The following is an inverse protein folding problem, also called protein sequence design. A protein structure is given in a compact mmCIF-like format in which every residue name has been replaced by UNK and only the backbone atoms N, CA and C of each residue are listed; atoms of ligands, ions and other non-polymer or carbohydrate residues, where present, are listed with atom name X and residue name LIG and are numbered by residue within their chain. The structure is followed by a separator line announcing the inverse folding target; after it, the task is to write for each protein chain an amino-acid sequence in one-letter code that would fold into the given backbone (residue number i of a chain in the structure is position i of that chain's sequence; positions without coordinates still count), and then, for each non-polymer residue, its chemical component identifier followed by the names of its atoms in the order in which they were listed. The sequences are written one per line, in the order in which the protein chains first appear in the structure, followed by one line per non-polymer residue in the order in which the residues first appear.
data_IF_012919671738
#
_entry.id   IF_012919671738
#
_cell.length_a   1.000
_cell.length_b   1.000
_cell.length_c   1.000
_cell.angle_alpha   90.00
_cell.angle_beta   90.00
_cell.angle_gamma   90.00
#
_symmetry.space_group_name_H-M   'P 1'
#
loop_
_entity.id
_entity.type
_entity.pdbx_description
1 polymer ?
#
# COMPACT_ATOMS: atom_id res chain seq x y z
N UNK A 1 -25.52 12.20 38.57
CA UNK A 1 -24.19 12.64 38.08
C UNK A 1 -23.04 12.74 38.79
N UNK A 2 -22.66 11.11 38.92
CA UNK A 2 -21.49 10.78 39.06
C UNK A 2 -20.32 11.53 38.58
N UNK A 3 -19.45 12.62 38.98
CA UNK A 3 -18.25 12.84 38.58
C UNK A 3 -17.62 12.08 38.34
N UNK A 4 -17.30 11.97 36.76
CA UNK A 4 -16.47 10.97 36.11
C UNK A 4 -15.00 11.53 35.63
N UNK A 5 -14.83 12.35 36.32
CA UNK A 5 -13.35 12.41 36.17
C UNK A 5 -12.60 11.41 36.73
N UNK A 6 -11.85 10.79 36.30
CA UNK A 6 -10.70 9.75 36.76
C UNK A 6 -9.46 10.58 37.18
N UNK A 7 -9.43 10.99 38.51
CA UNK A 7 -8.75 11.38 39.44
C UNK A 7 -7.23 10.93 39.84
N UNK A 8 -7.25 10.10 39.25
CA UNK A 8 -6.25 9.16 39.49
C UNK A 8 -5.03 9.12 38.82
N UNK A 9 -4.75 9.37 37.38
CA UNK A 9 -4.31 9.90 36.44
C UNK A 9 -3.36 10.51 36.64
N UNK A 10 -3.51 12.00 37.37
CA UNK A 10 -2.60 12.99 38.11
C UNK A 10 -1.67 12.74 39.03
N UNK A 11 -2.67 11.54 40.22
CA UNK A 11 -1.70 11.20 40.98
C UNK A 11 -0.18 9.84 40.60
N UNK A 12 -0.20 9.42 39.30
CA UNK A 12 0.58 8.94 38.91
C UNK A 12 1.90 9.63 38.58
N UNK A 13 2.97 8.95 39.28
CA UNK A 13 4.63 9.43 38.95
C UNK A 13 4.34 9.56 37.31
N UNK A 14 5.12 10.78 37.30
CA UNK A 14 5.02 11.13 35.84
C UNK A 14 5.85 10.23 34.89
N UNK A 15 7.09 9.77 35.05
CA UNK A 15 7.42 8.39 34.38
C UNK A 15 6.21 7.86 33.62
N UNK A 16 5.08 7.27 34.46
CA UNK A 16 4.09 6.42 34.05
C UNK A 16 3.01 6.94 33.65
N UNK A 17 2.81 8.08 33.76
CA UNK A 17 2.09 8.98 33.21
C UNK A 17 2.60 9.18 31.29
N UNK A 18 3.74 9.40 31.27
CA UNK A 18 4.52 8.85 29.92
C UNK A 18 4.67 8.01 29.86
N UNK A 19 4.44 6.64 30.18
CA UNK A 19 4.33 5.49 29.51
C UNK A 19 2.99 5.20 28.54
N UNK A 20 2.09 5.52 29.95
CA UNK A 20 0.16 5.70 29.50
C UNK A 20 0.53 6.68 28.03
N UNK A 21 1.16 7.63 27.48
CA UNK A 21 0.92 8.17 26.62
C UNK A 21 1.43 7.82 25.91
N UNK A 22 2.59 7.47 25.56
CA UNK A 22 3.26 6.36 24.72
C UNK A 22 2.72 5.41 24.01
N UNK A 23 2.36 4.84 24.81
CA UNK A 23 1.14 3.71 24.29
C UNK A 23 -0.29 3.91 24.34
N UNK A 24 -0.60 5.65 24.21
CA UNK A 24 -1.72 5.60 23.46
C UNK A 24 -1.61 6.48 22.03
N UNK A 25 0.06 6.43 21.82
CA UNK A 25 0.03 6.52 20.51
C UNK A 25 -0.18 5.59 19.49
N UNK A 26 -0.92 5.80 18.37
CA UNK A 26 -1.44 5.01 17.32
C UNK A 26 -0.73 4.35 16.42
N UNK A 27 -1.11 3.07 15.84
CA UNK A 27 0.26 2.70 14.61
C UNK A 27 -1.07 3.34 13.51
N UNK A 28 -0.13 3.75 12.58
CA UNK A 28 -0.63 4.39 11.09
C UNK A 28 -0.59 3.82 9.81
N UNK A 29 -0.83 4.23 8.94
CA UNK A 29 -0.50 4.02 7.69
C UNK A 29 -0.56 5.53 6.63
N UNK A 30 0.83 6.14 7.12
CA UNK A 30 0.81 7.20 6.46
C UNK A 30 0.86 7.27 5.17
N UNK A 31 -0.31 8.05 4.27
CA UNK A 31 -0.40 7.81 3.18
C UNK A 31 0.45 9.37 2.68
N UNK A 32 1.36 9.13 1.18
CA UNK A 32 2.43 10.10 0.68
C UNK A 32 1.69 10.76 -0.43
N UNK A 33 0.45 9.91 -0.68
CA UNK A 33 0.06 10.11 -2.26
C UNK A 33 -1.90 10.18 -1.95
N UNK A 34 -2.76 10.34 -2.21
CA UNK A 34 -4.23 10.09 -2.51
C UNK A 34 -4.04 8.81 -2.85
N UNK A 35 -5.32 8.27 -3.00
CA UNK A 35 -5.80 6.39 -3.21
C UNK A 35 -6.91 6.74 -4.05
N UNK A 36 -6.60 6.85 -5.49
CA UNK A 36 -7.61 7.36 -6.31
C UNK A 36 -9.17 6.53 -7.04
N UNK A 37 -8.61 5.22 -6.36
CA UNK A 37 -9.64 4.04 -6.14
C UNK A 37 -8.85 2.87 -5.42
N UNK A 38 -10.31 2.82 -4.26
CA UNK A 38 -10.24 1.47 -3.75
C UNK A 38 -10.67 0.33 -4.36
N UNK A 39 -9.17 -0.59 -4.49
CA UNK A 39 -8.73 -1.50 -5.36
C UNK A 39 -10.00 -2.30 -6.20
N UNK A 40 -10.76 -1.92 -6.41
CA UNK A 40 -12.11 -2.79 -7.27
C UNK A 40 -11.53 -3.22 -8.17
N UNK A 41 -10.39 -2.78 -9.02
CA UNK A 41 -10.41 -3.42 -10.66
C UNK A 41 -10.55 -2.41 -11.67
N UNK A 42 -10.43 -1.01 -11.11
CA UNK A 42 -10.65 0.26 -12.38
C UNK A 42 -11.61 0.86 -12.68
N UNK A 43 -13.33 0.72 -11.64
CA UNK A 43 -14.52 1.04 -12.03
C UNK A 43 -14.85 1.57 -10.88
N UNK A 44 -14.68 3.27 -10.47
CA UNK A 44 -15.43 3.99 -9.33
C UNK A 44 -16.75 3.57 -9.09
N UNK A 45 -17.51 3.02 -9.89
CA UNK A 45 -18.99 2.74 -9.52
C UNK A 45 -19.01 1.88 -8.34
N UNK A 46 -18.07 0.91 -7.70
CA UNK A 46 -18.29 0.19 -6.68
C UNK A 46 -18.66 0.38 -5.24
N UNK A 47 -17.24 1.12 -5.02
CA UNK A 47 -17.36 2.07 -3.72
C UNK A 47 -16.71 3.30 -3.66
N UNK A 48 -17.98 4.53 -3.79
CA UNK A 48 -17.57 5.71 -4.13
C UNK A 48 -17.33 6.42 -2.79
N UNK A 49 -16.25 7.32 -2.51
CA UNK A 49 -15.75 7.93 -1.40
C UNK A 49 -14.68 8.91 -1.44
N UNK A 50 -14.97 9.86 -0.49
CA UNK A 50 -14.33 11.02 -0.97
C UNK A 50 -12.85 10.66 -0.29
N UNK A 51 -11.73 9.92 -0.96
CA UNK A 51 -10.65 9.47 -0.91
C UNK A 51 -9.24 10.69 -0.75
N UNK A 52 -10.01 11.81 -1.09
CA UNK A 52 -9.20 13.06 -1.04
C UNK A 52 -9.08 13.85 0.53
N UNK A 53 -10.66 14.05 1.12
CA UNK A 53 -10.90 14.23 2.85
C UNK A 53 -10.21 12.65 3.31
N UNK A 54 -10.29 11.76 2.77
CA UNK A 54 -9.94 10.95 4.25
C UNK A 54 -8.35 10.66 4.29
N UNK A 55 -7.54 10.61 2.66
CA UNK A 55 -6.52 11.05 2.65
C UNK A 55 -5.99 12.65 3.65
N UNK A 56 -6.74 13.54 3.65
CA UNK A 56 -6.05 14.92 4.49
C UNK A 56 -6.24 14.50 5.80
N UNK A 57 -6.97 13.87 6.05
CA UNK A 57 -7.82 13.73 7.54
C UNK A 57 -6.18 12.73 8.41
N UNK A 58 -6.28 11.90 7.32
CA UNK A 58 -4.93 10.76 7.79
C UNK A 58 -3.66 11.49 7.80
N UNK A 59 -3.56 12.95 7.59
CA UNK A 59 -2.31 13.27 7.39
C UNK A 59 -1.74 14.24 8.76
N UNK A 60 -3.19 13.69 8.98
CA UNK A 60 -3.02 14.86 11.16
C UNK A 60 -2.29 14.57 12.10
N UNK A 61 -1.81 15.20 13.07
CA UNK A 61 -1.35 15.04 14.26
C UNK A 61 -2.26 13.41 14.82
N UNK A 62 -2.00 12.80 15.77
CA UNK A 62 -3.05 11.99 16.64
C UNK A 62 -3.35 12.77 17.37
N UNK A 63 -4.71 12.26 17.87
CA UNK A 63 -5.59 13.02 18.65
C UNK A 63 -5.42 12.85 19.85
N UNK A 64 -4.39 12.75 20.61
CA UNK A 64 -3.85 12.48 21.81
C UNK A 64 -2.81 13.83 21.85
N UNK A 65 -2.36 14.48 20.91
CA UNK A 65 -1.63 15.10 21.25
C UNK A 65 -2.19 17.34 21.34
N UNK A 66 -3.35 16.65 21.25
CA UNK A 66 -4.44 17.61 21.63
C UNK A 66 -4.85 17.76 23.35
N UNK A 67 -4.64 16.58 23.81
CA UNK A 67 -5.63 16.26 25.27
C UNK A 67 -4.85 17.22 26.39
N UNK A 68 -3.37 17.25 26.54
CA UNK A 68 -2.55 18.26 27.74
C UNK A 68 -1.39 18.32 26.78
N UNK A 69 -0.94 19.24 27.71
CA UNK A 69 1.12 19.69 27.56
C UNK A 69 1.78 18.28 27.36
N UNK A 70 1.36 17.45 28.29
CA UNK A 70 2.40 15.99 28.70
C UNK A 70 1.95 15.32 27.37
N UNK A 71 1.07 15.03 26.94
CA UNK A 71 0.54 13.83 25.93
C UNK A 71 1.04 14.87 24.87
N UNK A 72 1.18 16.05 24.51
CA UNK A 72 1.83 17.13 23.08
C UNK A 72 3.22 16.75 23.12
N UNK A 73 3.79 16.68 24.10
CA UNK A 73 5.43 15.98 24.74
C UNK A 73 5.71 15.01 24.09
N UNK A 74 4.98 13.81 24.67
CA UNK A 74 5.29 13.27 23.89
C UNK A 74 5.01 12.37 22.58
N UNK A 75 3.87 12.89 21.82
CA UNK A 75 3.60 13.11 20.72
C UNK A 75 4.59 13.64 19.92
N UNK A 76 5.34 14.54 20.06
CA UNK A 76 6.37 15.59 19.48
C UNK A 76 7.80 14.85 19.36
N UNK A 77 7.88 14.18 20.18
CA UNK A 77 8.98 13.63 20.33
C UNK A 77 8.85 12.15 19.64
N UNK A 78 7.55 11.55 18.99
CA UNK A 78 7.72 10.45 18.41
C UNK A 78 7.07 10.66 16.95
N UNK A 79 7.08 11.81 17.02
CA UNK A 79 6.68 11.98 15.64
C UNK A 79 7.18 13.61 14.81
N UNK A 80 6.58 13.92 13.79
CA UNK A 80 7.39 15.63 12.75
C UNK A 80 6.16 15.27 12.04
N UNK A 81 6.06 16.59 11.27
CA UNK A 81 5.90 16.91 10.05
C UNK A 81 6.92 16.57 8.66
N UNK A 82 6.57 15.69 7.98
CA UNK A 82 6.95 15.64 6.67
C UNK A 82 6.61 16.72 5.93
N UNK A 83 7.22 17.33 5.40
CA UNK A 83 7.12 18.54 4.44
C UNK A 83 7.78 18.36 3.01
N UNK A 84 6.75 18.35 1.83
CA UNK A 84 7.23 18.58 0.96
C UNK A 84 7.71 19.86 -0.05
N UNK A 85 9.05 20.08 0.19
CA UNK A 85 9.08 20.99 -0.22
C UNK A 85 9.81 21.77 -1.54
N UNK A 86 9.24 20.51 -2.41
CA UNK A 86 9.62 20.65 -3.85
C UNK A 86 8.30 20.39 -4.60
N UNK A 87 7.55 20.57 -3.57
CA UNK A 87 6.01 20.57 -4.30
C UNK A 87 5.65 18.88 -4.84
N UNK A 88 6.70 18.41 -4.82
CA UNK A 88 7.03 16.70 -5.43
C UNK A 88 5.28 15.88 -5.38
N UNK A 89 5.00 15.43 -3.71
CA UNK A 89 4.14 15.05 -3.59
C UNK A 89 2.62 15.97 -3.66
N UNK A 90 1.61 14.88 -4.07
CA UNK A 90 -0.13 15.56 -3.95
C UNK A 90 -0.34 16.20 -2.43
N UNK A 91 0.12 15.02 -1.54
CA UNK A 91 0.02 15.96 0.03
C UNK A 91 0.87 16.45 -0.03
N UNK A 92 1.01 18.03 0.10
CA UNK A 92 2.31 18.72 0.55
C UNK A 92 2.86 18.80 2.20
N UNK A 93 2.19 18.33 2.63
CA UNK A 93 2.41 18.10 4.09
C UNK A 93 1.56 17.07 5.01
N UNK A 94 2.54 15.99 5.95
CA UNK A 94 1.74 14.86 6.47
C UNK A 94 2.27 14.66 7.87
N UNK A 95 2.04 14.39 9.03
CA UNK A 95 2.68 13.87 9.81
C UNK A 95 2.85 12.42 10.52
N UNK A 96 3.80 12.25 10.58
CA UNK A 96 4.95 10.83 11.09
C UNK A 96 5.12 10.22 11.90
N UNK A 97 4.83 9.50 12.11
CA UNK A 97 5.64 8.33 13.49
C UNK A 97 7.10 7.59 13.35
N UNK A 98 7.63 8.17 13.19
CA UNK A 98 9.06 6.68 12.60
C UNK A 98 9.03 5.29 13.10
N UNK A 99 8.72 5.27 14.44
CA UNK A 99 8.42 3.99 15.09
C UNK A 99 7.31 3.14 15.04
N UNK A 100 6.30 3.64 14.21
CA UNK A 100 4.98 3.30 14.44
C UNK A 100 4.59 3.44 13.18
N UNK A 101 4.38 4.42 12.29
CA UNK A 101 4.18 4.27 11.08
C UNK A 101 4.53 3.95 9.68
N UNK A 102 3.27 2.54 8.85
CA UNK A 102 3.65 2.28 7.76
C UNK A 102 3.75 3.70 6.88
N UNK A 103 4.52 4.10 6.16
CA UNK A 103 4.87 5.07 4.96
C UNK A 103 4.02 3.98 3.66
N UNK A 104 3.37 4.53 3.12
CA UNK A 104 2.76 3.70 2.02
C UNK A 104 2.32 5.02 1.10
N UNK A 105 2.38 4.07 -0.36
CA UNK A 105 2.27 4.50 -1.81
C UNK A 105 1.51 4.26 -2.56
N UNK A 106 0.28 4.59 -3.28
CA UNK A 106 -0.94 4.31 -3.80
C UNK A 106 -0.61 4.45 -5.36
N UNK A 107 0.22 5.20 -5.92
CA UNK A 107 0.92 5.15 -6.86
C UNK A 107 0.76 3.83 -8.36
N UNK A 108 0.27 4.27 -9.33
CA UNK A 108 0.00 3.08 -9.85
C UNK A 108 1.11 3.02 -11.68
N UNK A 109 1.77 2.57 -12.39
CA UNK A 109 1.96 3.00 -13.90
C UNK A 109 1.48 3.80 -14.45
N UNK A 110 -0.27 2.95 -14.48
CA UNK A 110 -1.40 3.93 -15.41
C UNK A 110 -2.00 4.42 -14.69
N UNK A 111 -1.39 5.53 -14.01
CA UNK A 111 -1.90 6.83 -13.31
C UNK A 111 -0.80 8.25 -13.06
N UNK A 112 0.74 7.43 -13.57
CA UNK A 112 1.40 8.07 -13.73
C UNK A 112 1.30 9.27 -14.80
N UNK A 113 0.40 9.06 -15.88
CA UNK A 113 0.35 10.20 -16.72
C UNK A 113 -0.54 11.62 -16.45
N UNK A 114 -1.38 11.39 -15.07
CA UNK A 114 -2.87 12.32 -14.84
C UNK A 114 -2.54 13.16 -13.87
N UNK A 115 -2.03 12.78 -12.44
CA UNK A 115 -1.56 13.22 -11.29
C UNK A 115 -0.24 13.61 -10.90
N UNK A 116 0.63 12.67 -11.62
CA UNK A 116 1.99 13.18 -11.57
C UNK A 116 2.53 13.02 -12.79
N UNK A 117 3.03 14.64 -12.44
CA UNK A 117 4.16 15.06 -13.52
C UNK A 117 5.47 14.22 -13.75
N UNK A 118 5.22 13.37 -15.14
CA UNK A 118 5.78 12.02 -15.33
C UNK A 118 7.79 12.02 -15.02
N UNK A 119 8.34 12.99 -14.43
CA UNK A 119 9.64 13.13 -14.53
C UNK A 119 9.82 14.49 -13.46
N UNK A 120 9.96 14.35 -12.25
CA UNK A 120 10.98 15.15 -11.32
C UNK A 120 11.88 15.94 -12.69
N UNK A 121 12.06 17.39 -12.27
CA UNK A 121 12.86 17.84 -13.64
C UNK A 121 14.30 17.12 -13.37
N UNK A 122 14.73 16.23 -12.69
CA UNK A 122 15.61 15.63 -12.11
C UNK A 122 15.90 14.17 -12.72
N UNK A 123 14.55 13.22 -13.40
CA UNK A 123 14.46 12.71 -13.89
C UNK A 123 13.66 10.93 -12.92
N UNK A 124 14.10 11.57 -12.17
CA UNK A 124 13.71 10.51 -10.66
C UNK A 124 12.49 10.00 -11.05
N UNK A 125 12.10 8.43 -10.79
CA UNK A 125 10.77 8.27 -10.66
C UNK A 125 10.21 8.21 -9.36
N UNK A 126 8.67 8.18 -8.79
CA UNK A 126 7.65 8.27 -7.76
C UNK A 126 8.33 7.44 -7.17
N UNK A 127 8.68 5.82 -7.44
CA UNK A 127 9.30 4.82 -6.56
C UNK A 127 10.33 4.99 -5.62
N UNK A 128 11.14 5.79 -6.73
CA UNK A 128 12.79 5.69 -6.30
C UNK A 128 12.13 7.40 -5.51
N UNK A 129 11.65 7.90 -5.17
CA UNK A 129 11.86 8.86 -4.27
C UNK A 129 11.12 8.88 -2.78
N UNK A 130 9.63 7.77 -3.11
CA UNK A 130 9.59 7.29 -2.58
C UNK A 130 10.42 6.03 -1.04
N UNK A 131 11.32 5.47 -2.00
CA UNK A 131 11.83 4.57 -1.31
C UNK A 131 13.17 5.36 -0.74
N UNK A 132 13.43 6.89 -1.22
CA UNK A 132 14.44 7.48 -0.43
C UNK A 132 14.34 7.86 0.47
N UNK A 133 12.69 8.39 0.11
CA UNK A 133 12.56 9.08 1.59
C UNK A 133 12.06 8.19 2.78
N UNK A 134 11.60 7.47 2.63
CA UNK A 134 11.97 6.04 3.54
C UNK A 134 13.47 5.60 4.17
N UNK A 135 14.27 5.49 3.21
CA UNK A 135 15.58 5.66 3.48
C UNK A 135 16.38 6.63 4.63
N UNK A 136 15.93 8.23 3.99
CA UNK A 136 16.66 9.40 4.82
C UNK A 136 15.78 9.44 6.05
N UNK A 137 14.54 8.91 6.19
CA UNK A 137 13.61 8.54 7.50
C UNK A 137 14.12 7.54 8.24
N UNK A 138 15.01 6.64 7.83
CA UNK A 138 15.49 5.67 8.82
C UNK A 138 14.90 4.94 9.11
N UNK A 139 13.51 4.66 8.03
CA UNK A 139 12.49 3.73 9.13
C UNK A 139 13.19 2.23 9.04
N UNK A 140 12.66 1.46 9.67
CA UNK A 140 13.21 -0.02 9.45
C UNK A 140 12.92 -0.06 8.30
N UNK A 141 12.78 -2.02 8.21
CA UNK A 141 12.83 -2.34 6.83
C UNK A 141 11.03 -2.89 6.55
N UNK A 142 10.43 -2.71 7.60
CA UNK A 142 9.24 -3.58 7.85
C UNK A 142 8.20 -2.45 7.38
N UNK A 143 8.70 -1.50 7.26
CA UNK A 143 7.80 0.12 7.52
C UNK A 143 7.45 0.52 6.33
N UNK A 144 7.28 -0.37 5.15
CA UNK A 144 7.07 0.71 3.77
C UNK A 144 5.99 -0.34 3.02
N UNK A 145 4.72 0.30 2.63
CA UNK A 145 3.51 -0.43 1.91
C UNK A 145 3.43 0.47 0.57
N UNK A 146 2.86 -0.42 -0.29
CA UNK A 146 2.64 -0.06 -1.81
C UNK A 146 1.73 -0.81 -2.54
N UNK A 147 1.14 -0.36 -3.49
CA UNK A 147 -0.12 -0.89 -3.83
C UNK A 147 0.50 -2.17 -4.81
N UNK A 148 -0.09 -3.10 -5.13
CA UNK A 148 -0.03 -4.22 -6.00
C UNK A 148 0.77 -3.51 -7.69
N UNK A 149 -0.33 -2.62 -8.19
CA UNK A 149 -0.28 -2.56 -9.14
C UNK A 149 0.91 -1.61 -9.38
N UNK A 150 1.86 -1.43 -8.45
CA UNK A 150 3.15 -0.46 -9.12
C UNK A 150 4.06 -1.83 -9.22
N UNK A 151 4.08 -2.93 -9.11
CA UNK A 151 4.84 -4.08 -9.02
C UNK A 151 4.23 -4.73 -10.16
N UNK A 152 2.77 -5.76 -9.94
CA UNK A 152 1.97 -5.80 -11.20
C UNK A 152 1.12 -6.02 -11.35
N UNK A 153 0.38 -5.82 -11.89
CA UNK A 153 -1.51 -5.43 -12.03
C UNK A 153 -2.12 -6.68 -11.30
N UNK A 154 -2.75 -6.17 -10.15
CA UNK A 154 -3.93 -7.45 -10.11
C UNK A 154 -5.28 -6.81 -9.88
N UNK A 155 -5.66 -7.78 -10.76
CA UNK A 155 -7.26 -7.33 -11.20
C UNK A 155 -8.59 -8.00 -9.99
N UNK A 156 -8.67 -7.49 -9.34
CA UNK A 156 -10.32 -8.22 -8.48
C UNK A 156 -11.25 -8.09 -8.82
N UNK A 157 -11.76 -7.60 -10.41
CA UNK A 157 -12.88 -7.71 -10.78
C UNK A 157 -12.85 -9.18 -11.77
N UNK A 158 -11.86 -10.04 -12.02
CA UNK A 158 -11.47 -11.45 -12.43
C UNK A 158 -12.13 -12.25 -11.81
N UNK A 159 -12.12 -11.72 -9.89
CA UNK A 159 -12.65 -13.34 -8.98
C UNK A 159 -14.07 -13.06 -8.78
N UNK A 160 -14.72 -12.02 -9.30
CA UNK A 160 -16.36 -11.83 -9.30
C UNK A 160 -17.35 -12.35 -10.75
N UNK A 161 -18.09 -12.55 -10.63
CA UNK A 161 -19.31 -13.22 -11.50
C UNK A 161 -19.48 -12.46 -12.58
N UNK A 162 -19.23 -11.20 -12.16
CA UNK A 162 -19.84 -10.32 -13.57
C UNK A 162 -18.62 -9.58 -14.33
N UNK A 163 -17.63 -10.29 -15.00
CA UNK A 163 -16.57 -9.86 -15.35
C UNK A 163 -17.33 -9.64 -16.88
N UNK A 164 -16.96 -8.56 -17.51
CA UNK A 164 -17.49 -7.93 -19.13
C UNK A 164 -15.68 -8.43 -19.88
N UNK A 165 -15.68 -9.27 -20.46
CA UNK A 165 -14.74 -9.41 -21.41
C UNK A 165 -13.59 -8.97 -21.97
N UNK A 166 -13.92 -6.89 -21.54
CA UNK A 166 -13.26 -6.33 -22.68
C UNK A 166 -11.98 -6.17 -21.71
N UNK A 167 -11.45 -6.34 -20.59
CA UNK A 167 -10.11 -6.34 -19.86
C UNK A 167 -8.99 -7.14 -20.22
N UNK A 168 -8.94 -8.31 -21.58
CA UNK A 168 -8.34 -9.26 -21.39
C UNK A 168 -7.33 -8.83 -22.40
N UNK A 169 -6.71 -7.26 -21.96
CA UNK A 169 -5.50 -7.02 -22.68
C UNK A 169 -4.37 -7.24 -21.80
N UNK A 170 -4.23 -7.99 -20.91
CA UNK A 170 -3.22 -7.86 -19.83
C UNK A 170 -3.13 -9.52 -20.47
N UNK A 171 -1.75 -9.54 -20.45
CA UNK A 171 -0.80 -10.64 -20.90
C UNK A 171 -1.15 -11.43 -19.67
N UNK A 172 -1.61 -12.88 -19.82
CA UNK A 172 -2.09 -13.78 -18.47
C UNK A 172 -0.88 -14.41 -17.83
N UNK A 173 0.35 -14.23 -18.91
CA UNK A 173 1.74 -14.60 -18.28
C UNK A 173 2.83 -13.18 -17.84
N UNK A 174 3.32 -12.78 -17.12
CA UNK A 174 4.69 -11.69 -17.16
C UNK A 174 5.45 -12.05 -18.45
N UNK A 175 5.70 -10.98 -18.87
CA UNK A 175 6.45 -10.93 -20.45
C UNK A 175 8.17 -9.73 -19.86
N UNK A 176 9.34 -9.96 -20.70
CA UNK A 176 9.90 -8.72 -20.88
C UNK A 176 10.87 -8.99 -21.40
N UNK A 177 11.40 -7.77 -21.71
CA UNK A 177 12.06 -7.64 -23.61
C UNK A 177 13.30 -8.18 -22.60
N UNK A 178 14.75 -8.62 -23.43
CA UNK A 178 15.97 -9.30 -23.13
C UNK A 178 16.77 -8.14 -22.96
N UNK A 179 16.42 -6.97 -23.39
CA UNK A 179 17.89 -5.77 -23.74
C UNK A 179 17.40 -4.56 -23.49
N UNK A 180 15.62 -4.20 -22.95
CA UNK A 180 15.53 -2.84 -22.62
C UNK A 180 14.94 -3.34 -20.95
N UNK A 181 15.00 -2.29 -20.00
CA UNK A 181 14.48 -2.16 -18.78
C UNK A 181 13.00 -1.75 -19.55
N UNK A 182 11.90 -2.61 -18.69
CA UNK A 182 10.72 -2.21 -18.87
C UNK A 182 9.60 -1.81 -17.84
N UNK A 183 10.39 -1.17 -16.63
CA UNK A 183 9.42 -0.54 -15.81
C UNK A 183 10.24 0.24 -14.84
N UNK A 184 10.47 1.44 -14.80
CA UNK A 184 11.10 2.07 -13.52
C UNK A 184 11.02 1.90 -12.62
N UNK A 185 9.65 1.44 -11.95
CA UNK A 185 9.25 0.47 -10.61
C UNK A 185 9.88 -0.36 -10.37
N UNK A 186 9.99 -1.50 -11.22
CA UNK A 186 10.79 -2.44 -10.75
C UNK A 186 12.26 -2.71 -10.73
N UNK A 187 12.61 -1.51 -11.31
CA UNK A 187 13.73 -1.05 -11.79
C UNK A 187 14.76 -0.59 -10.62
N UNK A 188 13.38 0.70 -9.62
CA UNK A 188 14.07 1.42 -8.81
C UNK A 188 14.08 0.27 -7.14
N UNK A 189 12.91 -0.34 -7.07
CA UNK A 189 12.91 -1.27 -6.20
C UNK A 189 14.14 -2.53 -6.28
N UNK A 190 14.43 -2.94 -7.69
CA UNK A 190 15.63 -3.84 -7.70
C UNK A 190 17.32 -2.89 -6.91
N UNK A 191 17.35 -1.63 -7.43
CA UNK A 191 18.38 -0.79 -7.45
C UNK A 191 18.59 -0.70 -6.03
N UNK A 192 17.26 -0.04 -5.13
CA UNK A 192 17.33 -0.32 -3.85
C UNK A 192 18.09 -1.03 -2.83
N UNK A 193 17.58 -2.67 -3.37
CA UNK A 193 18.44 -3.86 -3.06
C UNK A 193 19.39 -4.22 -2.97
N UNK A 194 19.89 -3.94 -4.52
CA UNK A 194 21.26 -4.33 -4.68
C UNK A 194 22.36 -3.41 -4.66
N UNK A 195 22.01 -1.77 -4.47
CA UNK A 195 22.98 -1.32 -4.54
C UNK A 195 23.51 -0.76 -3.02
N UNK A 196 22.53 -1.11 -1.74
CA UNK A 196 22.99 -0.80 -0.07
C UNK A 196 23.11 -2.36 0.55
N UNK A 197 24.23 -2.30 0.76
CA UNK A 197 25.03 -3.30 0.94
C UNK A 197 24.28 -3.18 2.73
N UNK A 198 23.85 -4.76 3.39
CA UNK A 198 23.26 -5.46 4.32
C UNK A 198 21.99 -5.41 4.52
N UNK A 199 20.97 -4.83 3.15
CA UNK A 199 19.85 -4.15 3.53
C UNK A 199 18.80 -5.73 2.66
N UNK A 200 18.07 -5.89 3.54
CA UNK A 200 16.77 -6.87 2.15
C UNK A 200 15.42 -5.92 2.79
N UNK A 201 14.95 -5.60 1.27
CA UNK A 201 13.88 -4.65 1.21
C UNK A 201 12.51 -5.39 1.66
N UNK A 202 11.57 -5.05 2.47
CA UNK A 202 10.24 -6.14 2.63
C UNK A 202 9.18 -4.70 2.83
N UNK A 203 8.21 -5.12 1.85
CA UNK A 203 6.98 -4.22 1.36
C UNK A 203 6.12 -4.95 1.33
N UNK A 204 5.35 -4.49 2.39
CA UNK A 204 3.70 -4.69 2.49
C UNK A 204 2.95 -4.02 0.84
N UNK A 205 2.66 -4.84 0.60
CA UNK A 205 1.81 -5.16 -0.85
C UNK A 205 0.44 -4.99 -0.76
N UNK A 206 -0.47 -4.10 -1.26
CA UNK A 206 -1.48 -4.10 -1.12
C UNK A 206 -2.20 -4.40 -1.87
N UNK A 207 -2.70 -5.59 -2.05
CA UNK A 207 -3.70 -6.61 -3.30
C UNK A 207 -4.73 -6.17 -3.04
N UNK A 208 -5.97 -5.55 -1.97
CA UNK A 208 -7.17 -4.71 -2.31
C UNK A 208 -7.24 -3.79 -1.02
N UNK A 209 -8.22 -2.26 -1.36
CA UNK A 209 -8.64 -1.75 -0.48
C UNK A 209 -9.92 -1.73 -0.65
N UNK A 210 -10.33 -1.56 0.98
CA UNK A 210 -11.96 -1.37 1.26
C UNK A 210 -12.45 -0.29 1.93
N UNK A 211 -13.33 0.48 2.12
CA UNK A 211 -13.80 1.72 2.72
C UNK A 211 -14.89 1.11 3.32
N UNK A 212 -15.05 1.15 4.63
CA UNK A 212 -16.21 1.30 5.62
C UNK A 212 -16.58 2.36 5.91
N UNK A 213 -17.67 3.17 5.93
CA UNK A 213 -18.78 3.82 6.22
C UNK A 213 -19.04 3.60 7.22
N UNK A 214 -18.70 4.10 8.71
CA UNK A 214 -19.10 4.49 9.78
C UNK A 214 -18.96 5.32 10.13
N UNK A 215 -19.61 5.04 11.27
CA UNK A 215 -19.68 6.73 12.45
C UNK A 215 -18.11 6.52 13.18
N UNK A 216 -18.07 8.20 13.57
CA UNK A 216 -16.36 7.90 14.54
C UNK A 216 -16.64 7.32 15.78
N UNK A 217 -17.66 7.18 16.26
CA UNK A 217 -18.15 6.33 17.96
C UNK A 217 -17.98 5.13 17.46
N UNK A 218 -18.55 4.30 16.19
CA UNK A 218 -18.21 2.95 15.91
C UNK A 218 -16.99 2.56 15.70
N UNK A 219 -16.12 3.74 15.02
CA UNK A 219 -14.54 3.57 14.95
C UNK A 219 -13.38 3.66 16.31
N UNK A 220 -14.23 4.26 17.20
CA UNK A 220 -13.72 4.51 18.84
C UNK A 220 -13.88 2.98 18.99
N UNK A 221 -15.41 3.01 19.43
CA UNK A 221 -16.19 1.99 19.79
C UNK A 221 -15.14 0.43 19.76
N UNK A 222 -14.92 0.32 18.93
CA UNK A 222 -14.08 -1.34 18.19
C UNK A 222 -12.81 -1.50 18.63
N UNK A 223 -11.94 0.11 18.81
CA UNK A 223 -10.63 -0.25 18.95
C UNK A 223 -9.62 -0.91 17.77
N UNK A 224 -10.50 -1.12 16.78
CA UNK A 224 -9.37 -1.77 15.59
C UNK A 224 -8.54 -0.51 15.05
N UNK A 225 -9.42 0.79 14.98
CA UNK A 225 -9.07 2.05 14.10
C UNK A 225 -8.46 2.90 14.87
N UNK A 226 -7.10 2.47 16.34
CA UNK A 226 -6.90 3.17 17.06
C UNK A 226 -7.64 3.47 18.47
N UNK A 227 -6.87 3.83 19.65
CA UNK A 227 -7.85 4.14 20.68
C UNK A 227 -8.78 4.96 20.46
N UNK A 228 -8.70 6.19 19.74
CA UNK A 228 -9.49 7.37 19.79
C UNK A 228 -9.92 7.70 18.27
N UNK A 229 -10.14 6.96 17.19
CA UNK A 229 -9.97 6.41 16.00
C UNK A 229 -9.27 6.75 15.01
N UNK A 230 -7.85 7.18 16.00
CA UNK A 230 -7.26 8.06 14.75
C UNK A 230 -6.32 7.47 14.00
N UNK A 231 -6.07 6.25 14.10
CA UNK A 231 -5.74 5.51 12.74
C UNK A 231 -6.74 4.71 11.99
N UNK A 232 -7.13 5.72 10.59
CA UNK A 232 -8.16 5.45 9.94
C UNK A 232 -8.03 3.92 9.33
N UNK A 233 -6.76 4.17 8.75
CA UNK A 233 -6.48 2.81 7.72
C UNK A 233 -5.68 1.80 8.58
N UNK A 234 -5.70 0.43 7.90
CA UNK A 234 -5.42 -0.88 8.80
C UNK A 234 -4.88 -1.43 7.81
N UNK A 235 -3.74 -1.86 8.01
CA UNK A 235 -3.29 -3.44 7.18
C UNK A 235 -3.58 -4.56 7.78
N UNK A 236 -4.20 -5.41 6.74
CA UNK A 236 -4.31 -6.61 7.51
C UNK A 236 -3.95 -7.84 6.64
N UNK A 237 -2.87 -8.86 7.60
CA UNK A 237 -2.31 -9.84 5.94
C UNK A 237 -3.30 -10.50 5.55
N UNK A 238 -2.89 -11.07 4.62
CA UNK A 238 -3.98 -11.83 3.60
C UNK A 238 -4.08 -13.01 3.83
N UNK A 239 -4.81 -13.60 4.17
CA UNK A 239 -5.05 -14.90 4.82
C UNK A 239 -5.19 -14.68 6.60
N UNK A 240 -5.59 -13.65 6.79
CA UNK A 240 -5.90 -13.22 8.28
C UNK A 240 -7.40 -12.92 8.52
N UNK A 241 -7.77 -13.81 8.85
CA UNK A 241 -9.81 -13.91 8.06
C UNK A 241 -10.13 -13.31 9.72
N UNK A 242 -9.36 -14.05 10.98
CA UNK A 242 -10.21 -13.64 12.09
C UNK A 242 -10.18 -11.73 12.39
N UNK A 243 -9.09 -11.27 11.83
CA UNK A 243 -8.98 -9.80 11.87
C UNK A 243 -9.90 -9.11 10.97
N UNK A 244 -9.99 -9.79 9.99
CA UNK A 244 -10.64 -9.40 8.88
C UNK A 244 -12.49 -9.24 8.65
N UNK A 245 -13.13 -10.59 9.90
CA UNK A 245 -13.70 -10.88 10.12
C UNK A 245 -14.49 -9.54 11.25
N UNK A 246 -13.69 -9.28 12.01
CA UNK A 246 -14.04 -7.95 12.97
C UNK A 246 -14.37 -6.84 11.83
N UNK A 247 -13.45 -6.37 11.11
CA UNK A 247 -13.72 -5.06 10.18
C UNK A 247 -15.29 -5.24 9.54
N UNK A 248 -15.64 -6.71 9.19
CA UNK A 248 -16.80 -7.03 8.90
C UNK A 248 -18.09 -6.84 10.02
N UNK A 249 -18.09 -7.10 10.85
CA UNK A 249 -18.91 -7.28 11.84
C UNK A 249 -19.35 -5.61 12.64
N UNK A 250 -18.72 -5.20 12.32
CA UNK A 250 -18.57 -3.15 12.67
C UNK A 250 -19.31 -2.85 11.90
N UNK A 251 -19.73 -3.27 10.54
CA UNK A 251 -20.48 -3.15 9.34
C UNK A 251 -21.30 -3.48 9.21
N UNK A 252 -21.44 -4.83 9.91
CA UNK A 252 -23.11 -5.48 9.99
C UNK A 252 -23.80 -4.56 11.66
N UNK A 253 -23.01 -4.71 12.38
CA UNK A 253 -23.73 -3.27 13.60
C UNK A 253 -24.14 -2.69 13.63
N UNK A 254 -23.28 -1.59 12.46
CA UNK A 254 -23.85 -0.42 12.18
C UNK A 254 -24.76 -0.13 11.14
N UNK A 255 -25.58 -0.92 10.70
CA UNK A 255 -26.98 -0.90 9.70
C UNK A 255 -26.55 -0.41 8.35
N UNK A 256 -24.97 -0.32 7.80
CA UNK A 256 -24.80 0.05 6.43
C UNK A 256 -24.61 -1.31 5.37
N UNK A 257 -24.81 -2.04 6.25
CA UNK A 257 -25.09 -3.27 5.06
C UNK A 257 -25.91 -3.46 4.29
N UNK A 258 -26.73 -3.32 4.65
CA UNK A 258 -28.38 -3.03 3.39
C UNK A 258 -28.02 -1.68 2.50
N UNK A 259 -27.62 -1.02 2.86
CA UNK A 259 -26.77 0.18 2.17
C UNK A 259 -25.97 -0.10 1.18
N UNK A 260 -24.73 -0.71 1.43
CA UNK A 260 -23.77 -0.67 0.82
C UNK A 260 -23.90 -2.13 0.41
N UNK A 261 -24.63 -2.96 -0.45
CA UNK A 261 -24.22 -4.37 -0.73
C UNK A 261 -22.95 -4.90 -1.67
N UNK A 262 -22.14 -3.74 -2.17
CA UNK A 262 -21.18 -3.82 -2.59
C UNK A 262 -19.88 -3.75 -1.36
N UNK A 263 -20.09 -3.27 -0.47
CA UNK A 263 -19.13 -3.75 0.55
C UNK A 263 -18.97 -5.28 1.11
N UNK A 264 -20.67 -5.46 1.15
CA UNK A 264 -20.29 -6.83 1.78
C UNK A 264 -19.92 -7.62 0.85
N UNK A 265 -20.18 -7.93 -0.57
CA UNK A 265 -19.33 -8.51 -1.77
C UNK A 265 -17.83 -8.40 -2.00
N UNK A 266 -17.89 -7.35 -1.39
CA UNK A 266 -16.27 -7.05 -1.56
C UNK A 266 -15.82 -8.50 -0.07
N UNK A 267 -16.12 -8.20 1.07
CA UNK A 267 -15.46 -9.02 2.19
C UNK A 267 -16.30 -10.58 1.69
N UNK A 268 -17.01 -11.24 0.90
CA UNK A 268 -17.24 -12.36 0.28
C UNK A 268 -16.33 -12.86 -0.64
N UNK A 269 -15.84 -11.90 -1.44
CA UNK A 269 -14.72 -12.07 -2.40
C UNK A 269 -13.40 -12.28 -1.77
N UNK A 270 -12.69 -11.18 -0.35
CA UNK A 270 -11.71 -11.26 -0.01
C UNK A 270 -11.34 -11.92 1.12
N UNK A 271 -12.92 -13.10 1.73
CA UNK A 271 -12.40 -14.14 2.53
C UNK A 271 -12.33 -15.44 1.64
N UNK A 272 -12.70 -15.25 0.02
CA UNK A 272 -12.94 -16.84 -0.37
C UNK A 272 -11.60 -17.69 -0.74
N UNK A 273 -11.42 -18.60 -0.93
CA UNK A 273 -10.79 -19.50 -1.33
C UNK A 273 -9.32 -18.51 -2.55
N UNK A 274 -10.64 -18.53 -3.51
CA UNK A 274 -10.10 -18.00 -4.75
C UNK A 274 -9.50 -16.56 -4.30
N UNK A 275 -9.31 -15.67 -3.92
CA UNK A 275 -8.87 -14.75 -3.41
C UNK A 275 -7.69 -14.60 -3.07
N UNK A 276 -7.28 -16.00 -2.14
CA UNK A 276 -5.92 -16.04 -1.46
C UNK A 276 -5.07 -17.21 -2.55
N UNK A 277 -5.97 -17.61 -3.74
CA UNK A 277 -5.57 -18.34 -5.19
C UNK A 277 -5.00 -17.47 -5.52
N UNK A 278 -5.72 -16.37 -6.12
CA UNK A 278 -5.29 -14.87 -6.76
C UNK A 278 -3.97 -14.43 -6.28
N UNK A 279 -3.87 -14.40 -5.12
CA UNK A 279 -2.73 -13.58 -4.22
C UNK A 279 -1.49 -14.69 -4.89
N UNK A 280 -1.60 -15.96 -4.33
CA UNK A 280 -0.43 -16.32 -4.72
C UNK A 280 0.02 -16.54 -6.28
N UNK A 281 -0.84 -16.87 -6.93
CA UNK A 281 -0.44 -16.03 -8.79
C UNK A 281 0.22 -15.10 -8.65
N UNK A 282 -0.50 -14.14 -8.35
CA UNK A 282 0.50 -13.12 -8.38
C UNK A 282 1.79 -12.57 -7.62
N UNK A 283 1.67 -13.26 -6.45
CA UNK A 283 3.00 -12.99 -6.24
C UNK A 283 4.22 -14.07 -6.80
N UNK A 284 3.68 -15.53 -7.25
CA UNK A 284 5.13 -15.49 -8.16
C UNK A 284 5.03 -14.90 -9.39
N UNK A 285 4.17 -14.33 -9.78
CA UNK A 285 4.32 -13.24 -11.39
C UNK A 285 5.46 -12.16 -10.82
N UNK A 286 4.68 -11.83 -9.70
CA UNK A 286 5.83 -10.38 -9.32
C UNK A 286 7.43 -10.99 -8.83
N UNK A 287 7.41 -12.04 -8.25
CA UNK A 287 9.07 -12.43 -7.91
C UNK A 287 9.47 -12.82 -9.26
N UNK A 288 8.65 -13.05 -10.20
CA UNK A 288 9.58 -14.02 -11.30
C UNK A 288 9.73 -12.69 -12.05
N UNK A 289 9.34 -11.24 -12.17
CA UNK A 289 9.58 -10.39 -12.61
C UNK A 289 10.61 -9.32 -12.39
N UNK A 290 10.54 -9.64 -11.02
CA UNK A 290 12.31 -8.86 -9.71
C UNK A 290 13.32 -9.36 -10.14
N UNK A 291 13.38 -10.80 -10.36
CA UNK A 291 14.38 -11.96 -10.63
C UNK A 291 14.46 -11.73 -11.63
N UNK A 292 13.44 -11.25 -13.07
CA UNK A 292 13.95 -10.95 -14.36
C UNK A 292 14.99 -9.18 -14.35
N UNK A 293 14.07 -8.73 -13.66
CA UNK A 293 15.19 -7.10 -13.35
C UNK A 293 16.42 -7.27 -12.50
N UNK A 294 16.61 -8.45 -12.00
CA UNK A 294 17.85 -8.51 -11.32
C UNK A 294 18.79 -9.12 -12.48
N UNK A 295 18.66 -9.82 -13.01
CA UNK A 295 19.15 -10.71 -14.09
C UNK A 295 19.10 -9.75 -14.86
N UNK A 296 18.54 -8.90 -15.87
CA UNK A 296 19.14 -7.56 -16.80
C UNK A 296 19.78 -6.60 -16.25
N UNK A 297 19.97 -6.46 -14.48
CA UNK A 297 20.81 -5.47 -14.09
C UNK A 297 22.33 -6.43 -14.36
N UNK A 298 22.75 -7.40 -13.88
CA UNK A 298 23.44 -8.35 -13.84
C UNK A 298 24.35 -8.21 -15.44
N UNK A 299 23.14 -8.29 -16.22
CA UNK A 299 23.65 -8.34 -18.04
C UNK A 299 24.42 -7.19 -18.63
N UNK A 300 23.33 -5.81 -18.06
CA UNK A 300 24.43 -4.68 -17.85
C UNK A 300 25.69 -4.09 -17.41
N UNK A 301 26.00 -5.19 -16.00
CA UNK A 301 27.33 -4.88 -15.45
C UNK A 301 28.13 -5.91 -15.96
N UNK A 302 27.92 -6.80 -16.86
CA UNK A 302 28.52 -7.08 -17.41
C UNK A 302 29.59 -8.35 -16.24
N UNK A 303 28.87 -8.69 -15.48
CA UNK A 303 29.45 -9.57 -14.32
C UNK A 303 30.88 -11.12 -15.07
N UNK A 304 32.08 -11.12 -15.14
CA UNK A 304 32.62 -11.44 -15.41
C UNK A 304 32.81 -12.80 -14.98
N UNK A 305 32.29 -14.22 -15.90
CA UNK A 305 32.61 -15.14 -15.72
C UNK A 305 31.01 -15.88 -15.56
N UNK A 306 29.91 -15.20 -15.84
CA UNK A 306 28.34 -15.14 -15.10
C UNK A 306 28.04 -15.66 -16.86
N UNK A 307 27.60 -17.32 -17.01
CA UNK A 307 27.08 -17.46 -18.01
C UNK A 307 25.56 -17.17 -17.93
N UNK A 308 24.59 -16.26 -18.27
CA UNK A 308 23.94 -15.42 -18.25
C UNK A 308 22.94 -16.04 -18.72
N UNK A 309 23.12 -17.15 -19.90
CA UNK A 309 22.03 -17.97 -20.47
C UNK A 309 21.68 -19.17 -19.49
N UNK A 310 22.39 -20.04 -18.67
CA UNK A 310 22.50 -20.49 -17.94
C UNK A 310 21.50 -20.20 -16.16
N UNK A 311 21.22 -19.28 -16.66
CA UNK A 311 20.48 -18.65 -15.36
C UNK A 311 18.89 -18.80 -15.26
N UNK A 312 18.25 -19.73 -16.67
CA UNK A 312 16.74 -19.75 -16.74
C UNK A 312 17.50 -21.27 -17.13
N UNK A 313 15.98 -21.79 -16.95
CA UNK A 313 15.80 -23.51 -17.43
C UNK A 313 14.78 -23.10 -18.45
N UNK A 314 14.59 -23.18 -19.60
CA UNK A 314 15.38 -23.70 -20.45
C UNK A 314 16.70 -22.41 -20.31
N UNK A 315 17.78 -23.03 -20.68
CA UNK A 315 18.50 -21.74 -21.36
C UNK A 315 18.23 -20.88 -21.89
N UNK A 316 18.51 -19.33 -21.52
CA UNK A 316 18.19 -18.31 -22.52
C UNK A 316 19.27 -18.12 -23.33
N UNK A 317 18.73 -17.97 -24.57
CA UNK A 317 19.88 -17.08 -25.42
C UNK A 317 18.87 -15.82 -25.98
N UNK A 318 19.80 -15.33 -26.65
CA UNK A 318 19.25 -14.17 -27.21
C UNK A 318 17.88 -14.04 -27.77
N UNK A 319 16.93 -12.79 -27.63
CA UNK A 319 15.45 -12.89 -28.11
C UNK A 319 15.10 -11.64 -27.84
N UNK A 320 13.97 -11.24 -28.26
CA UNK A 320 13.27 -10.19 -28.00
C UNK A 320 12.17 -9.96 -26.66
N UNK A 321 11.85 -11.17 -26.39
CA UNK A 321 10.97 -11.13 -25.34
C UNK A 321 11.49 -12.44 -24.63
N UNK A 322 11.51 -12.41 -22.97
CA UNK A 322 11.32 -13.38 -22.50
C UNK A 322 9.94 -13.67 -21.65
N UNK A 323 9.74 -15.02 -21.26
CA UNK A 323 8.37 -15.11 -21.27
C UNK A 323 8.41 -15.84 -19.41
N UNK A 324 7.53 -15.50 -18.80
CA UNK A 324 7.39 -16.75 -17.50
C UNK A 324 6.80 -18.05 -17.62
N UNK A 325 5.88 -18.21 -18.58
CA UNK A 325 5.27 -19.48 -18.69
C UNK A 325 6.76 -20.11 -19.94
N UNK A 326 7.35 -19.41 -20.48
CA UNK A 326 8.57 -20.79 -21.13
C UNK A 326 9.91 -20.22 -20.55
N UNK A 327 10.09 -20.01 -19.35
CA UNK A 327 11.07 -19.44 -19.03
C UNK A 327 11.21 -19.54 -17.42
N UNK A 328 11.87 -20.12 -16.44
CA UNK A 328 11.72 -20.67 -14.97
C UNK A 328 13.10 -20.21 -14.94
N UNK A 329 13.72 -19.50 -13.45
CA UNK A 329 14.91 -19.32 -12.73
C UNK A 329 15.49 -20.45 -12.85
N UNK A 330 16.87 -20.87 -12.82
CA UNK A 330 17.57 -22.32 -12.99
C UNK A 330 18.31 -22.08 -11.31
N UNK A 331 17.03 -22.88 -10.03
CA UNK A 331 17.26 -22.92 -8.73
C UNK A 331 18.14 -23.05 -8.40
N UNK A 332 19.33 -24.43 -9.31
CA UNK A 332 20.35 -24.93 -8.71
C UNK A 332 21.32 -23.65 -8.77
N UNK A 333 21.35 -22.79 -9.43
CA UNK A 333 22.51 -22.00 -10.28
C UNK A 333 22.69 -20.95 -8.66
N UNK A 334 24.43 -21.05 -8.69
CA UNK A 334 24.69 -20.49 -7.11
C UNK A 334 24.24 -18.41 -7.73
N UNK A 335 24.88 -17.94 -8.92
CA UNK A 335 23.96 -16.90 -8.68
C UNK A 335 22.56 -16.44 -8.67
N UNK A 336 21.82 -17.43 -9.18
CA UNK A 336 20.45 -17.51 -8.96
C UNK A 336 19.76 -17.49 -7.47
N UNK A 337 20.54 -18.29 -6.47
CA UNK A 337 20.60 -18.88 -4.90
C UNK A 337 20.61 -17.12 -4.60
N UNK A 338 21.79 -16.82 -4.36
CA UNK A 338 21.98 -15.06 -4.02
C UNK A 338 21.44 -14.11 -4.56
N UNK A 339 21.06 -14.08 -5.30
CA UNK A 339 19.71 -12.81 -6.29
C UNK A 339 18.78 -13.39 -5.39
N UNK A 340 18.10 -14.61 -5.33
CA UNK A 340 16.92 -14.81 -4.33
C UNK A 340 17.30 -14.27 -3.12
N UNK A 341 18.29 -14.37 -2.32
CA UNK A 341 18.60 -13.77 -0.82
C UNK A 341 18.12 -12.57 -0.91
N UNK A 342 18.51 -12.02 -1.92
CA UNK A 342 18.89 -10.38 -1.59
C UNK A 342 17.41 -9.44 -2.44
N UNK A 343 16.68 -10.89 -3.12
CA UNK A 343 15.06 -9.92 -3.78
C UNK A 343 14.50 -9.43 -2.65
N UNK A 344 13.57 -8.27 -2.50
CA UNK A 344 12.67 -7.89 -1.92
C UNK A 344 11.58 -8.91 -1.08
N UNK A 345 11.18 -8.91 -0.34
CA UNK A 345 9.91 -9.76 0.78
C UNK A 345 8.94 -9.26 0.04
N UNK A 346 8.12 -9.66 -0.58
CA UNK A 346 6.27 -9.11 -0.54
C UNK A 346 5.61 -9.89 0.43
N UNK A 347 5.02 -8.75 0.91
CA UNK A 347 3.89 -9.29 2.05
C UNK A 347 2.58 -8.56 1.77
N UNK A 348 1.82 -9.55 1.37
CA UNK A 348 0.17 -9.26 0.29
C UNK A 348 -0.87 -8.75 1.73
N UNK A 349 -0.99 -7.97 1.92
CA UNK A 349 -2.27 -6.86 2.32
C UNK A 349 -3.23 -6.50 1.72
N UNK A 350 -4.43 -7.01 3.01
CA UNK A 350 -5.54 -6.03 2.67
C UNK A 350 -5.18 -4.69 3.33
N UNK A 351 -6.00 -3.36 2.67
CA UNK A 351 -6.07 -2.33 3.25
C UNK A 351 -7.54 -1.96 3.58
N UNK A 352 -7.63 -1.75 4.85
CA UNK A 352 -9.05 -1.28 5.19
C UNK A 352 -8.73 -0.21 5.62
N UNK A 353 -9.65 1.19 5.34
CA UNK A 353 -10.41 2.54 5.16
C UNK A 353 -11.50 2.48 6.04
N UNK A 354 -11.85 3.31 7.38
CA UNK A 354 -13.05 3.93 7.35
C UNK A 354 -13.36 5.33 7.35
N UNK A 355 -14.37 5.56 6.75
CA UNK A 355 -15.12 6.69 6.20
C UNK A 355 -16.06 7.19 7.04
N UNK A 356 -16.35 8.61 7.85
CA UNK A 356 -17.58 9.38 8.04
C UNK A 356 -18.28 9.97 7.67
N UNK A 357 -17.91 10.17 6.23
CA UNK A 357 -19.04 10.46 5.11
C UNK A 357 -19.51 9.61 4.90
N UNK A 358 -21.16 10.14 4.59
CA UNK A 358 -21.90 9.46 4.11
C UNK A 358 -22.13 9.24 2.18
N UNK A 359 -20.63 8.72 1.55
CA UNK A 359 -20.15 9.10 0.60
C UNK A 359 -21.24 8.14 -0.33
N UNK A 360 -22.14 7.05 0.09
CA UNK A 360 -23.01 6.09 -0.52
C UNK A 360 -24.14 7.13 -0.82
N UNK A 361 -24.18 8.24 -0.61
CA UNK A 361 -25.75 8.88 -0.77
C UNK A 361 -25.53 9.74 -2.16
N UNK A 362 -26.19 9.45 -3.30
CA UNK A 362 -26.35 10.32 -4.36
C UNK A 362 -25.88 12.05 -4.12
N UNK A 363 -24.94 12.59 -4.18
CA UNK A 363 -25.24 14.31 -4.18
C UNK A 363 -24.31 14.71 -3.29
N UNK A 364 -23.77 13.63 -2.52
CA UNK A 364 -22.59 14.60 -1.46
C UNK A 364 -20.96 14.49 -2.02
N UNK A 365 -20.67 13.62 -2.98
CA UNK A 365 -19.69 13.72 -3.63
C UNK A 365 -19.47 15.43 -3.73
N UNK A 366 -18.30 15.94 -3.96
CA UNK A 366 -17.75 17.00 -4.25
C UNK A 366 -17.96 16.72 -5.50
N UNK A 367 -18.37 18.42 -5.98
CA UNK A 367 -18.73 18.79 -7.88
C UNK A 367 -17.12 18.35 -8.36
N UNK A 368 -16.17 18.48 -8.12
CA UNK A 368 -14.55 18.77 -8.63
C UNK A 368 -14.34 16.98 -8.69
N UNK A 369 -14.65 16.20 -8.04
CA UNK A 369 -14.12 15.19 -7.98
C UNK A 369 -14.98 14.56 -9.39
N UNK A 370 -16.59 14.95 -9.39
CA UNK A 370 -17.14 14.40 -10.54
C UNK A 370 -16.64 14.69 -12.10
N UNK A 371 -16.07 15.97 -12.20
CA UNK A 371 -15.60 16.94 -12.81
C UNK A 371 -14.30 16.04 -13.30
N UNK A 372 -13.29 15.51 -12.52
CA UNK A 372 -12.61 14.56 -13.08
C UNK A 372 -12.59 13.29 -13.78
N UNK A 373 -13.62 12.83 -13.41
CA UNK A 373 -14.74 11.98 -14.06
C UNK A 373 -15.05 11.42 -15.51
N UNK A 374 -14.92 12.62 -16.01
CA UNK A 374 -15.21 12.75 -17.29
C UNK A 374 -14.03 12.88 -18.37
N UNK A 375 -12.88 13.01 -17.83
CA UNK A 375 -11.97 12.82 -19.00
C UNK A 375 -11.61 11.20 -19.43
N UNK A 376 -12.20 9.92 -18.48
CA UNK A 376 -11.98 8.88 -18.41
C UNK A 376 -12.62 7.93 -19.60
N UNK A 377 -13.41 8.91 -20.41
CA UNK A 377 -14.42 8.53 -21.45
C UNK A 377 -14.01 9.15 -22.85
N UNK A 378 -12.80 9.57 -23.24
CA UNK A 378 -13.17 10.35 -24.44
C UNK A 378 -11.63 9.29 -24.84
#
# INVERSE_FOLDING_TARGET
MANETFHCFPQLPPELRRMIWEHCLPYRVAQVDPCDVFFDGRKPEQQICDVESVTIENTRQPVIAFVSTESRQVALEQGCWLRDENNWNVIKSFWFQRRRDVLHLNWTPERGDYWYRFEHDDGSSWVYMFLYQAHELKLPTKERSMVADAIYRFNLNTLRDSYDEWDDFIPKSPITKYREHESFALSEIINHTAYWPGYQLSIDVIMAAISLHITKESAVKSGIFGLLGDAPIQLIDVGDEVRLRKYEAICKEHMLYDKEPKVQKMFEVLLSPRFQEAVQVWKRKAEWLLFSTMWKHALSDNIVGLDMASLWVPPLYERDWVRMRDYSPNESHPWVKQAKEKMPILRPHIMVHYCTNECYIEGRLREDFKAGWWRFEA
#
